data_IF_618339741063
#
_entry.id   IF_618339741063
#
_cell.length_a   1.000
_cell.length_b   1.000
_cell.length_c   1.000
_cell.angle_alpha   90.00
_cell.angle_beta   90.00
_cell.angle_gamma   90.00
#
_symmetry.space_group_name_H-M   'P 1'
#
loop_
_entity.id
_entity.type
_entity.pdbx_description
1 polymer ?
#
# COMPACT_ATOMS: atom_id res chain seq x y z
N UNK A 1 -15.25 9.10 -7.90
CA UNK A 1 -13.96 9.19 -7.35
C UNK A 1 -13.50 10.22 -6.37
N UNK A 2 -14.62 9.78 -5.18
CA UNK A 2 -14.88 10.76 -4.09
C UNK A 2 -14.33 10.87 -2.96
N UNK A 3 -13.87 9.74 -3.12
CA UNK A 3 -12.98 9.32 -1.65
C UNK A 3 -11.51 9.98 -1.78
N UNK A 4 -10.78 10.08 -2.53
CA UNK A 4 -9.47 10.64 -2.75
C UNK A 4 -9.84 12.09 -2.57
N UNK A 5 -10.86 12.88 -2.98
CA UNK A 5 -10.81 14.26 -3.42
C UNK A 5 -11.33 14.67 -2.10
N UNK A 6 -11.81 14.04 -1.50
CA UNK A 6 -12.25 14.91 -0.09
C UNK A 6 -11.16 13.95 1.28
N UNK A 7 -9.78 13.08 0.85
CA UNK A 7 -8.84 13.57 1.94
C UNK A 7 -7.97 14.72 1.98
N UNK A 8 -8.07 15.22 0.40
CA UNK A 8 -7.68 16.15 -0.38
C UNK A 8 -8.32 17.53 0.45
N UNK A 9 -9.03 17.89 0.69
CA UNK A 9 -10.34 18.69 1.20
C UNK A 9 -9.77 18.72 2.41
N UNK A 10 -9.75 17.42 3.18
CA UNK A 10 -10.15 17.47 4.53
C UNK A 10 -8.42 18.31 5.20
N UNK A 11 -7.30 18.05 4.18
CA UNK A 11 -6.07 18.50 4.42
C UNK A 11 -5.80 19.83 4.25
N UNK A 12 -6.76 21.04 3.99
CA UNK A 12 -6.93 22.28 3.49
C UNK A 12 -7.94 23.10 4.68
N UNK A 13 -6.71 23.55 5.16
CA UNK A 13 -8.08 24.49 6.36
C UNK A 13 -8.45 26.00 5.41
N UNK A 14 -9.62 26.34 5.65
CA UNK A 14 -10.32 27.12 4.87
C UNK A 14 -9.94 28.77 5.19
N UNK A 15 -9.46 28.72 6.10
CA UNK A 15 -9.37 30.12 7.04
C UNK A 15 -8.12 30.36 6.45
N UNK A 16 -6.82 30.13 6.00
CA UNK A 16 -5.63 30.80 5.25
C UNK A 16 -5.35 30.77 4.02
N UNK A 17 -6.08 29.93 3.42
CA UNK A 17 -6.25 29.38 2.42
C UNK A 17 -4.01 29.27 1.39
N UNK A 18 -3.45 28.45 2.10
CA UNK A 18 -1.65 28.59 2.89
C UNK A 18 -1.68 27.07 2.81
N UNK A 19 -1.09 25.71 1.83
CA UNK A 19 -1.14 24.55 2.35
C UNK A 19 0.40 24.33 3.03
N UNK A 20 0.07 24.63 4.20
CA UNK A 20 1.82 24.66 5.59
C UNK A 20 2.30 23.01 5.42
N UNK A 21 1.65 22.35 4.53
CA UNK A 21 1.78 20.73 4.42
C UNK A 21 2.68 20.51 3.30
N UNK A 22 3.78 21.00 3.03
CA UNK A 22 4.57 19.75 1.86
C UNK A 22 4.80 18.62 1.87
N UNK A 23 4.02 18.37 1.91
CA UNK A 23 4.02 16.48 2.17
C UNK A 23 3.64 15.83 0.78
N UNK A 24 4.89 15.15 0.87
CA UNK A 24 4.84 13.80 -0.89
C UNK A 24 3.14 13.04 -0.25
N UNK A 25 2.67 13.09 -0.75
CA UNK A 25 2.05 12.00 -0.91
C UNK A 25 1.75 11.00 -1.31
N UNK A 26 2.33 9.78 -0.58
CA UNK A 26 2.61 8.17 -1.31
C UNK A 26 1.37 7.35 -0.95
N UNK A 27 1.29 6.50 -1.60
CA UNK A 27 0.50 5.15 -1.85
C UNK A 27 0.90 3.85 -1.31
N UNK A 28 0.06 2.92 -0.13
CA UNK A 28 0.77 1.60 -0.57
C UNK A 28 -0.98 0.66 -0.39
N UNK A 29 -0.89 0.25 -1.98
CA UNK A 29 -2.19 -0.21 -2.00
C UNK A 29 -2.56 -1.73 -1.14
N UNK A 30 -3.40 -2.03 -0.31
CA UNK A 30 -3.38 -3.06 0.78
C UNK A 30 -4.72 -3.50 0.08
N UNK A 31 -4.59 -5.19 0.56
CA UNK A 31 -5.59 -6.40 0.13
C UNK A 31 -5.31 -6.20 -0.97
N UNK A 32 -4.82 -6.00 -1.88
CA UNK A 32 -5.22 -5.99 -3.27
C UNK A 32 -5.56 -8.05 -3.58
N UNK A 33 -6.59 -8.61 -4.53
CA UNK A 33 -7.42 -9.20 -4.74
C UNK A 33 -7.69 -9.14 -6.38
N UNK A 34 -6.43 -10.25 -7.34
CA UNK A 34 -6.95 -9.95 -8.50
C UNK A 34 -8.34 -9.98 -9.19
N UNK A 35 -9.45 -11.01 -8.66
CA UNK A 35 -10.56 -11.13 -8.88
C UNK A 35 -11.62 -10.03 -7.97
N UNK A 36 -11.00 -9.55 -7.36
CA UNK A 36 -12.11 -8.24 -6.99
C UNK A 36 -11.65 -7.24 -7.57
N UNK A 37 -13.30 -6.82 -8.01
CA UNK A 37 -13.77 -5.38 -8.93
C UNK A 37 -12.83 -4.11 -8.43
N UNK A 38 -13.09 -3.60 -6.65
CA UNK A 38 -12.71 -3.25 -6.16
C UNK A 38 -11.31 -2.91 -6.21
N UNK A 39 -10.41 -3.90 -6.23
CA UNK A 39 -8.61 -4.16 -5.89
C UNK A 39 -8.73 -3.51 -7.94
N UNK A 40 -9.70 -3.96 -8.50
CA UNK A 40 -8.89 -3.31 -10.25
C UNK A 40 -9.49 -2.08 -10.07
N UNK A 41 -10.78 -1.57 -9.64
CA UNK A 41 -10.74 -0.14 -9.81
C UNK A 41 -9.79 0.53 -8.55
N UNK A 42 -9.33 0.20 -7.70
CA UNK A 42 -8.10 0.99 -7.36
C UNK A 42 -7.18 1.15 -7.77
N UNK A 43 -6.38 0.17 -8.59
CA UNK A 43 -4.98 0.04 -8.58
C UNK A 43 -5.42 1.06 -10.12
N UNK A 44 -6.95 0.83 -11.24
CA UNK A 44 -6.98 2.21 -11.96
C UNK A 44 -6.83 3.61 -11.85
N UNK A 45 -7.47 3.75 -10.63
CA UNK A 45 -7.22 5.11 -9.81
C UNK A 45 -6.26 5.08 -9.64
N UNK A 46 -5.22 4.66 -9.16
CA UNK A 46 -3.77 5.04 -8.38
C UNK A 46 -3.03 5.18 -10.23
N UNK A 47 -3.27 4.40 -11.38
CA UNK A 47 -2.60 4.23 -12.77
C UNK A 47 -3.34 5.46 -13.32
N UNK A 48 -4.42 6.24 -13.05
CA UNK A 48 -5.07 7.31 -13.50
C UNK A 48 -3.75 8.65 -12.92
N UNK A 49 -3.80 8.67 -11.78
CA UNK A 49 -3.95 9.77 -10.56
C UNK A 49 -1.93 9.60 -10.99
N UNK A 50 -1.41 8.93 -11.23
CA UNK A 50 0.00 8.75 -12.06
C UNK A 50 0.49 9.56 -13.41
N UNK A 51 -0.49 9.35 -13.88
CA UNK A 51 -0.61 9.96 -15.13
C UNK A 51 -0.89 11.24 -15.27
N UNK A 52 -1.94 11.84 -14.67
CA UNK A 52 -2.14 13.06 -14.51
C UNK A 52 -1.27 14.07 -13.57
N UNK A 53 -0.11 13.21 -12.62
CA UNK A 53 0.91 14.09 -11.94
C UNK A 53 1.99 13.89 -12.45
N UNK A 54 2.19 12.93 -13.65
CA UNK A 54 3.47 12.76 -13.92
C UNK A 54 4.52 12.02 -13.11
N UNK A 55 4.01 11.59 -11.86
CA UNK A 55 4.95 10.95 -10.97
C UNK A 55 4.27 9.77 -10.44
N UNK A 56 4.70 8.47 -10.29
CA UNK A 56 4.55 6.94 -9.90
C UNK A 56 4.57 7.24 -8.24
N UNK A 57 3.80 7.72 -7.19
CA UNK A 57 3.61 7.61 -6.10
C UNK A 57 3.12 6.62 -5.34
N UNK A 58 3.20 5.66 -6.27
CA UNK A 58 2.44 3.85 -5.38
C UNK A 58 3.97 3.34 -4.99
N UNK A 59 3.96 3.37 -3.76
CA UNK A 59 5.24 2.73 -3.16
C UNK A 59 5.35 0.65 -3.12
N UNK A 60 4.03 0.28 -3.20
CA UNK A 60 3.84 -0.96 -3.40
C UNK A 60 2.56 -1.42 -3.31
N UNK A 61 2.28 -2.65 -3.68
CA UNK A 61 0.87 -3.70 -3.30
C UNK A 61 1.40 -4.41 -2.37
N UNK A 62 0.10 -4.73 -1.34
CA UNK A 62 0.45 -5.74 -0.54
C UNK A 62 -0.94 -6.75 -0.91
N UNK A 63 -0.55 -7.96 -1.64
CA UNK A 63 -1.83 -8.71 -1.82
C UNK A 63 -2.58 -9.22 -0.34
N UNK A 64 -3.76 -9.45 -0.73
CA UNK A 64 -4.71 -10.24 0.49
C UNK A 64 -4.25 -11.60 0.36
N UNK A 65 -3.58 -12.38 1.68
CA UNK A 65 -3.11 -13.54 2.24
C UNK A 65 -3.43 -13.78 3.49
N UNK A 66 -3.52 -15.11 3.44
CA UNK A 66 -4.49 -16.27 4.33
C UNK A 66 -3.11 -15.91 5.53
N UNK A 67 -1.92 -15.42 5.80
CA UNK A 67 -0.69 -15.50 6.31
C UNK A 67 -1.44 -14.37 7.36
N UNK A 68 -1.99 -13.26 7.28
CA UNK A 68 -2.33 -12.18 7.62
C UNK A 68 -3.20 -12.41 8.97
N UNK A 69 -3.99 -13.25 8.65
CA UNK A 69 -5.06 -13.62 9.60
C UNK A 69 -4.27 -14.62 10.38
N UNK A 70 -3.30 -15.58 10.08
CA UNK A 70 -2.30 -16.63 10.98
C UNK A 70 -1.88 -15.52 11.83
N UNK A 71 -1.18 -14.52 11.40
CA UNK A 71 -0.36 -13.79 12.16
C UNK A 71 -1.10 -12.82 13.03
N UNK A 72 -2.52 -13.08 13.14
CA UNK A 72 -3.06 -12.12 13.91
C UNK A 72 -3.69 -13.13 14.76
N UNK A 73 -4.18 -14.83 14.94
CA UNK A 73 -4.60 -15.38 15.42
C UNK A 73 -3.40 -16.08 16.54
N UNK A 74 -2.08 -16.15 15.65
CA UNK A 74 -1.28 -16.87 16.59
C UNK A 74 -0.17 -15.83 16.91
N UNK A 75 -0.61 -14.47 17.20
CA UNK A 75 0.53 -13.15 17.33
C UNK A 75 1.83 -13.23 17.46
N UNK A 76 2.07 -14.06 15.57
CA UNK A 76 3.52 -13.98 15.29
C UNK A 76 3.56 -12.83 14.64
N UNK A 77 4.21 -12.11 13.98
CA UNK A 77 4.34 -10.94 12.87
C UNK A 77 4.79 -11.81 11.63
N UNK A 78 4.48 -11.26 10.65
CA UNK A 78 4.64 -11.79 9.02
C UNK A 78 6.30 -11.55 9.41
N UNK A 79 7.09 -10.65 9.27
CA UNK A 79 8.25 -10.84 9.65
C UNK A 79 9.16 -12.10 9.97
N UNK A 80 8.43 -12.49 11.49
CA UNK A 80 9.20 -13.71 12.29
C UNK A 80 8.33 -15.08 11.88
N UNK A 81 7.10 -15.11 10.69
CA UNK A 81 6.90 -15.88 10.04
C UNK A 81 7.67 -16.35 9.30
N UNK A 82 8.56 -15.22 8.29
CA UNK A 82 9.15 -15.88 7.29
C UNK A 82 10.44 -16.25 7.70
N UNK A 83 11.07 -15.83 8.97
CA UNK A 83 12.60 -17.03 9.61
C UNK A 83 12.06 -18.47 9.13
N UNK A 84 10.83 -18.73 9.16
CA UNK A 84 10.57 -20.34 9.15
C UNK A 84 10.84 -20.75 7.58
N UNK A 85 11.71 -21.83 7.77
CA UNK A 85 12.11 -21.83 6.29
C UNK A 85 10.83 -22.88 5.37
N UNK A 86 10.28 -23.55 6.23
CA UNK A 86 9.10 -24.30 5.42
C UNK A 86 8.23 -23.46 5.39
N UNK A 87 7.96 -22.31 6.14
CA UNK A 87 6.54 -21.68 5.29
C UNK A 87 7.41 -19.93 4.42
N UNK A 88 8.86 -20.16 4.71
CA UNK A 88 8.86 -19.13 3.97
C UNK A 88 9.63 -19.76 2.39
N UNK A 89 9.37 -20.97 2.34
CA UNK A 89 9.56 -21.56 0.89
C UNK A 89 8.59 -21.76 -0.18
N UNK A 90 6.93 -22.28 1.29
CA UNK A 90 5.82 -21.96 0.74
C UNK A 90 5.07 -20.89 0.16
N UNK A 91 5.49 -19.85 0.80
CA UNK A 91 5.27 -18.31 0.58
C UNK A 91 6.34 -17.37 -0.14
N UNK A 92 7.12 -18.02 -0.63
CA UNK A 92 8.81 -17.31 -1.01
C UNK A 92 8.41 -16.35 -1.70
N UNK A 93 7.51 -16.22 -3.07
CA UNK A 93 6.67 -15.38 -3.99
C UNK A 93 6.39 -14.21 -3.05
N UNK A 94 5.28 -14.41 -1.97
CA UNK A 94 4.57 -13.24 -1.16
C UNK A 94 6.05 -12.26 0.03
N UNK A 95 6.53 -13.32 0.41
CA UNK A 95 7.34 -12.92 1.39
C UNK A 95 8.52 -11.93 0.19
N UNK A 96 8.98 -12.32 -0.56
CA UNK A 96 10.04 -11.70 -2.03
C UNK A 96 9.27 -10.22 -2.30
N UNK A 97 7.83 -10.14 -2.41
CA UNK A 97 7.37 -8.83 -2.53
C UNK A 97 7.01 -8.00 -1.64
N UNK A 98 6.58 -8.95 -0.64
CA UNK A 98 6.53 -8.07 0.66
C UNK A 98 8.00 -7.34 1.26
N UNK A 99 8.92 -7.63 1.03
CA UNK A 99 9.72 -7.32 1.23
C UNK A 99 10.48 -6.01 0.07
N UNK A 100 10.15 -6.42 -0.87
CA UNK A 100 10.36 -5.46 -1.94
C UNK A 100 9.70 -4.15 -1.78
N UNK A 101 8.22 -4.13 -1.38
CA UNK A 101 7.68 -3.15 -1.11
C UNK A 101 8.35 -2.18 0.50
N UNK A 102 8.62 -3.12 1.59
CA UNK A 102 9.22 -2.60 2.19
C UNK A 102 10.82 -2.02 2.18
N UNK A 103 11.36 -2.63 1.33
CA UNK A 103 12.82 -1.60 0.47
C UNK A 103 12.09 -0.57 0.01
N UNK A 104 11.33 -0.38 -0.41
CA UNK A 104 10.68 1.10 -1.12
C UNK A 104 10.27 1.87 -0.25
N UNK A 105 9.47 1.61 0.53
CA UNK A 105 9.04 2.75 1.61
C UNK A 105 10.63 2.86 1.98
N UNK A 106 11.36 2.13 2.87
CA UNK A 106 12.54 2.61 3.83
C UNK A 106 13.09 3.88 2.75
N UNK A 107 13.27 3.74 1.75
CA UNK A 107 14.13 3.93 0.41
C UNK A 107 13.85 5.61 0.16
N UNK A 108 12.31 5.50 0.63
CA UNK A 108 11.74 6.96 -0.02
C UNK A 108 11.62 7.97 1.49
N UNK A 109 11.27 7.29 2.70
CA UNK A 109 11.12 7.45 3.68
C UNK A 109 12.05 8.15 4.85
#
# INVERSE_FOLDING_TARGET
>A
STRLEAFRKDVIDYRTRESYITAELYFLANMIRPNYGSSRELLEALGLEAKEKGTDNLLGIVPAKELFNHSTIDKISIADMEKNPELYQKHKKFFTELEQTFSKIYDTI
#
